data_IF_002103392127
#
_entry.id   IF_002103392127
#
_cell.length_a   1.000
_cell.length_b   1.000
_cell.length_c   1.000
_cell.angle_alpha   90.00
_cell.angle_beta   90.00
_cell.angle_gamma   90.00
#
_symmetry.space_group_name_H-M   'P 1'
#
loop_
_entity.id
_entity.type
_entity.pdbx_description
1 polymer ?
#
# COMPACT_ATOMS: atom_id res chain seq x y z
N UNK A 1 45.44 -32.65 -9.74
CA UNK A 1 43.87 -32.43 -9.11
C UNK A 1 43.45 -31.06 -9.88
N UNK A 2 41.98 -31.24 -10.50
CA UNK A 2 41.29 -30.61 -11.49
C UNK A 2 40.32 -30.18 -10.09
N UNK A 3 40.62 -28.27 -10.62
CA UNK A 3 39.49 -27.79 -10.01
C UNK A 3 38.40 -27.97 -10.70
N UNK A 4 37.19 -28.29 -9.17
CA UNK A 4 35.51 -28.25 -9.27
C UNK A 4 34.98 -26.89 -9.36
N UNK A 5 35.47 -26.16 -10.49
CA UNK A 5 34.61 -25.07 -10.89
C UNK A 5 32.69 -25.61 -10.30
N UNK A 6 32.19 -25.49 -9.10
CA UNK A 6 30.66 -25.29 -8.84
C UNK A 6 30.63 -24.61 -9.73
N UNK A 7 29.82 -24.37 -10.80
CA UNK A 7 28.90 -23.21 -11.21
C UNK A 7 27.89 -22.99 -10.50
N UNK A 8 27.88 -21.60 -10.21
CA UNK A 8 26.58 -20.59 -9.15
C UNK A 8 25.48 -20.75 -10.16
N UNK A 9 24.82 -22.19 -9.74
CA UNK A 9 23.70 -22.01 -10.19
C UNK A 9 23.05 -21.03 -9.75
N UNK A 10 22.99 -19.72 -10.20
CA UNK A 10 21.83 -19.07 -10.35
C UNK A 10 20.49 -19.30 -10.40
N UNK A 11 19.64 -19.53 -8.69
CA UNK A 11 18.45 -19.54 -8.90
C UNK A 11 17.34 -18.39 -9.83
N UNK A 12 17.15 -18.67 -10.46
CA UNK A 12 16.40 -17.46 -11.63
C UNK A 12 14.97 -18.37 -11.01
N UNK A 13 14.27 -17.44 -10.09
CA UNK A 13 12.64 -17.04 -9.80
C UNK A 13 11.97 -17.49 -11.37
N UNK A 14 10.91 -18.41 -11.31
CA UNK A 14 10.43 -19.20 -12.18
C UNK A 14 9.39 -17.96 -12.49
N UNK A 15 9.46 -17.79 -14.06
CA UNK A 15 8.37 -17.29 -14.79
C UNK A 15 6.91 -17.52 -14.10
N UNK A 16 6.14 -18.68 -13.14
CA UNK A 16 4.81 -18.59 -13.44
C UNK A 16 4.70 -17.60 -12.13
N UNK A 17 5.74 -16.88 -11.43
CA UNK A 17 5.42 -15.85 -10.20
C UNK A 17 4.77 -14.98 -10.46
N UNK A 18 5.95 -14.22 -11.53
CA UNK A 18 5.45 -13.00 -12.34
C UNK A 18 4.10 -12.93 -12.87
N UNK A 19 3.69 -14.08 -13.46
CA UNK A 19 2.29 -13.84 -14.12
C UNK A 19 1.29 -14.00 -12.96
N UNK A 20 1.68 -14.30 -11.98
CA UNK A 20 0.66 -14.43 -10.94
C UNK A 20 0.25 -12.65 -10.46
N UNK A 21 1.74 -12.43 -10.56
CA UNK A 21 1.79 -10.68 -9.65
C UNK A 21 1.15 -9.98 -10.99
N UNK A 22 1.26 -9.93 -12.23
CA UNK A 22 0.32 -9.51 -13.13
C UNK A 22 -0.51 -9.28 -13.17
N UNK A 23 -1.71 -10.89 -13.10
CA UNK A 23 -2.73 -10.48 -12.93
C UNK A 23 -3.44 -9.93 -11.99
N UNK A 24 -2.92 -9.92 -10.56
CA UNK A 24 -3.28 -9.02 -9.96
C UNK A 24 -3.85 -7.50 -9.75
N UNK A 25 -2.46 -7.32 -10.60
CA UNK A 25 -2.43 -5.47 -11.00
C UNK A 25 -3.47 -5.25 -12.18
N UNK A 26 -3.48 -6.54 -13.15
CA UNK A 26 -4.79 -5.99 -13.83
C UNK A 26 -5.62 -5.89 -13.63
N UNK A 27 -5.86 -6.79 -12.51
CA UNK A 27 -7.39 -7.45 -11.41
C UNK A 27 -7.74 -5.63 -10.73
N UNK A 28 -6.61 -5.19 -10.17
CA UNK A 28 -6.71 -4.14 -9.19
C UNK A 28 -7.38 -2.74 -10.00
N UNK A 29 -6.52 -2.97 -11.06
CA UNK A 29 -6.90 -1.29 -12.50
C UNK A 29 -8.18 -1.55 -12.82
N UNK A 30 -8.59 -2.68 -13.43
CA UNK A 30 -10.13 -2.58 -13.83
C UNK A 30 -10.62 -2.46 -12.84
N UNK A 31 -10.74 -3.18 -11.43
CA UNK A 31 -11.43 -3.07 -10.36
C UNK A 31 -11.73 -1.28 -10.22
N UNK A 32 -10.26 -0.39 -10.21
CA UNK A 32 -10.44 0.81 -9.74
C UNK A 32 -11.50 1.23 -11.52
N UNK A 33 -11.03 1.22 -12.12
CA UNK A 33 -11.84 1.79 -13.48
C UNK A 33 -12.59 1.81 -13.16
N UNK A 34 -13.44 1.02 -12.92
CA UNK A 34 -14.98 0.19 -12.99
C UNK A 34 -15.50 1.07 -11.79
N UNK A 35 -14.68 0.81 -10.68
CA UNK A 35 -15.54 2.01 -9.74
C UNK A 35 -15.34 3.39 -9.56
N UNK A 36 -14.57 3.55 -10.42
CA UNK A 36 -14.42 5.46 -10.66
C UNK A 36 -15.69 5.64 -11.42
N UNK A 37 -16.34 4.38 -13.13
CA UNK A 37 -17.39 4.91 -13.63
C UNK A 37 -18.67 4.51 -12.84
N UNK A 38 -18.71 4.80 -11.36
CA UNK A 38 -20.39 4.71 -10.90
C UNK A 38 -20.03 5.93 -10.02
N UNK A 39 -20.75 6.45 -9.93
CA UNK A 39 -21.03 7.48 -9.14
C UNK A 39 -21.99 7.45 -7.62
N UNK A 40 -21.34 7.18 -6.49
CA UNK A 40 -21.68 6.82 -5.15
C UNK A 40 -22.22 8.34 -4.58
N UNK A 41 -22.51 9.04 -5.25
CA UNK A 41 -22.90 10.17 -4.85
C UNK A 41 -23.96 10.37 -4.19
N UNK A 42 -24.98 9.25 -4.50
CA UNK A 42 -26.32 9.20 -4.14
C UNK A 42 -26.46 8.98 -2.67
N UNK A 43 -25.26 8.02 -1.63
CA UNK A 43 -25.66 8.08 -0.85
C UNK A 43 -25.26 8.95 0.83
N UNK A 44 -24.04 9.39 0.24
CA UNK A 44 -23.39 10.83 1.36
C UNK A 44 -22.45 11.59 0.00
N UNK A 45 -22.30 13.23 0.68
CA UNK A 45 -21.25 14.24 -0.34
C UNK A 45 -20.09 13.54 -0.20
N UNK A 46 -19.47 13.03 -1.14
CA UNK A 46 -18.21 12.66 -0.73
C UNK A 46 -18.07 11.18 -0.81
N UNK A 47 -18.83 10.23 -0.19
CA UNK A 47 -18.79 8.87 -0.50
C UNK A 47 -18.09 8.08 -1.72
N UNK A 48 -18.20 8.96 -3.02
CA UNK A 48 -16.96 8.49 -4.17
C UNK A 48 -15.37 8.49 -3.77
N UNK A 49 -14.60 9.57 -3.12
CA UNK A 49 -13.51 10.02 -2.97
C UNK A 49 -13.23 8.56 -1.63
N UNK A 50 -14.09 8.12 -0.86
CA UNK A 50 -13.92 7.57 0.67
C UNK A 50 -13.98 6.15 -0.02
N UNK A 51 -14.52 5.21 -1.20
CA UNK A 51 -14.27 4.12 -1.77
C UNK A 51 -13.59 4.55 -2.60
N UNK A 52 -12.94 4.96 -3.47
CA UNK A 52 -11.49 5.68 -4.38
C UNK A 52 -10.57 5.26 -3.53
N UNK A 53 -10.35 6.20 -2.06
CA UNK A 53 -9.55 5.76 -1.32
C UNK A 53 -9.40 4.41 -0.64
N UNK A 54 -10.34 3.31 -0.75
CA UNK A 54 -10.22 2.42 0.24
C UNK A 54 -9.91 1.40 -0.93
N UNK A 55 -10.20 1.48 -1.77
CA UNK A 55 -9.51 0.78 -3.42
C UNK A 55 -8.72 0.91 -3.62
N UNK A 56 -7.73 2.21 -3.30
CA UNK A 56 -6.62 2.59 -3.44
C UNK A 56 -5.76 1.89 -2.13
N UNK A 57 -6.21 1.99 -0.96
CA UNK A 57 -5.58 0.86 0.02
C UNK A 57 -5.48 -0.13 0.05
N UNK A 58 -6.74 -0.71 -0.63
CA UNK A 58 -6.82 -2.48 -0.98
C UNK A 58 -5.61 -2.54 -1.87
N UNK A 59 -5.36 -2.12 -3.08
CA UNK A 59 -4.69 -2.18 -3.34
C UNK A 59 -3.33 -1.98 -3.48
N UNK A 60 -2.84 -1.17 -2.58
CA UNK A 60 -1.51 -0.68 -2.06
C UNK A 60 -0.90 -1.74 -1.73
N UNK A 61 -1.94 -2.32 -0.28
CA UNK A 61 -1.52 -3.37 0.33
C UNK A 61 -1.27 -4.75 -0.59
N UNK A 62 -2.41 -4.91 -1.52
CA UNK A 62 -1.65 -6.21 -2.49
C UNK A 62 -0.82 -6.17 -2.86
N UNK A 63 -0.36 -4.96 -3.66
CA UNK A 63 1.23 -4.63 -4.25
C UNK A 63 2.56 -5.13 -2.99
N UNK A 64 1.54 -4.87 -1.74
CA UNK A 64 3.12 -4.39 -0.67
C UNK A 64 3.31 -6.17 -0.53
N UNK A 65 2.29 -6.89 -0.57
CA UNK A 65 2.12 -8.49 0.20
C UNK A 65 2.91 -9.33 -0.95
N UNK A 66 2.43 -8.94 -2.47
CA UNK A 66 2.96 -9.86 -3.44
C UNK A 66 4.19 -9.12 -4.47
N UNK A 67 3.95 -8.00 -4.62
CA UNK A 67 5.15 -7.31 -5.69
C UNK A 67 6.31 -7.07 -4.74
N UNK A 68 6.52 -6.61 -3.45
CA UNK A 68 7.71 -6.36 -2.71
C UNK A 68 8.22 -7.95 -2.19
N UNK A 69 7.28 -8.67 -2.50
CA UNK A 69 7.69 -10.06 -1.37
C UNK A 69 7.66 -10.04 -0.39
N UNK A 70 7.16 -9.34 0.25
CA UNK A 70 6.95 -9.23 1.93
C UNK A 70 6.72 -10.20 2.50
N UNK A 71 5.58 -11.11 1.94
CA UNK A 71 4.91 -12.17 2.72
C UNK A 71 5.95 -13.31 2.53
N UNK A 72 6.99 -13.84 1.77
CA UNK A 72 8.20 -14.47 2.20
C UNK A 72 9.21 -13.81 2.79
N UNK A 73 8.82 -12.74 2.66
CA UNK A 73 10.43 -11.56 3.51
C UNK A 73 10.78 -12.07 5.17
N UNK A 74 12.15 -12.28 5.62
CA UNK A 74 11.81 -12.38 7.13
C UNK A 74 11.24 -10.78 7.57
N UNK A 75 10.73 -11.68 9.17
CA UNK A 75 9.74 -10.70 10.14
C UNK A 75 10.76 -9.13 10.10
N UNK A 76 11.66 -9.53 9.91
CA UNK A 76 12.61 -7.92 9.97
C UNK A 76 11.79 -6.52 8.97
N UNK A 77 11.62 -7.54 8.22
CA UNK A 77 11.19 -6.64 6.80
C UNK A 77 9.21 -6.08 7.03
N UNK A 78 8.71 -6.81 7.67
CA UNK A 78 7.25 -6.99 8.55
C UNK A 78 7.27 -5.84 9.33
N UNK A 79 8.05 -6.17 10.84
CA UNK A 79 8.79 -5.09 11.56
C UNK A 79 8.69 -3.61 10.96
N UNK A 80 9.65 -3.34 10.05
CA UNK A 80 9.42 -2.34 9.54
C UNK A 80 8.64 -1.71 8.54
N UNK A 81 8.05 -2.66 7.91
CA UNK A 81 6.85 -2.01 7.28
C UNK A 81 5.54 -1.22 8.40
N UNK A 82 5.38 -2.26 10.14
CA UNK A 82 4.32 -1.48 10.61
C UNK A 82 5.21 -0.56 11.29
N UNK A 83 6.35 -0.42 11.64
CA UNK A 83 6.93 0.43 12.21
C UNK A 83 7.19 2.15 11.50
N UNK A 84 6.71 2.04 9.85
CA UNK A 84 7.04 3.27 9.55
C UNK A 84 5.02 3.68 9.34
N UNK A 85 4.17 3.03 8.75
CA UNK A 85 3.04 3.12 9.01
C UNK A 85 2.41 3.88 10.90
N UNK A 86 3.15 2.99 11.61
CA UNK A 86 2.88 3.80 13.36
C UNK A 86 3.87 4.85 13.15
N UNK A 87 4.46 5.26 12.54
CA UNK A 87 5.46 6.62 12.28
C UNK A 87 4.80 7.91 11.80
N UNK A 88 3.72 7.09 10.90
CA UNK A 88 2.92 8.06 10.21
C UNK A 88 1.74 8.02 10.81
N UNK A 89 1.31 7.51 11.42
CA UNK A 89 -0.08 7.67 12.05
C UNK A 89 0.59 8.43 13.37
N UNK A 90 1.33 8.37 14.04
CA UNK A 90 1.86 9.58 15.07
C UNK A 90 1.78 11.22 14.23
N UNK A 91 2.20 11.04 13.19
CA UNK A 91 2.89 12.14 12.70
C UNK A 91 1.45 12.89 12.11
N UNK A 92 0.30 12.43 11.52
CA UNK A 92 -1.22 12.71 11.22
C UNK A 92 -1.47 13.16 12.72
N UNK A 93 -1.74 12.37 13.75
CA UNK A 93 -2.08 12.42 14.90
C UNK A 93 -1.88 13.98 15.65
N UNK A 94 -0.86 14.51 15.33
CA UNK A 94 -0.16 15.33 16.42
C UNK A 94 -0.25 16.74 15.19
N UNK A 95 -0.15 16.39 14.25
CA UNK A 95 -0.80 17.28 12.51
C UNK A 95 -2.13 17.89 13.16
N UNK A 96 -3.09 17.05 13.01
CA UNK A 96 -4.42 17.25 13.65
C UNK A 96 -4.58 17.72 15.12
N UNK A 97 -3.88 17.45 15.43
CA UNK A 97 -3.81 18.15 17.47
C UNK A 97 -3.21 19.68 16.90
N UNK A 98 -2.28 19.47 16.30
CA UNK A 98 -2.02 21.27 16.03
C UNK A 98 -2.99 22.26 15.57
N UNK A 99 -3.98 21.75 14.41
CA UNK A 99 -4.57 22.02 13.60
C UNK A 99 -5.82 22.36 14.33
N UNK A 100 -6.21 21.51 15.38
CA UNK A 100 -6.92 21.78 16.00
C UNK A 100 -7.12 22.44 17.32
N UNK A 101 -5.95 22.47 17.94
CA UNK A 101 -5.77 23.37 18.87
C UNK A 101 -5.32 24.92 18.78
N UNK A 102 -4.87 25.17 16.93
CA UNK A 102 -4.83 26.35 16.56
C UNK A 102 -6.22 27.29 16.79
N UNK A 103 -7.34 26.55 16.73
CA UNK A 103 -8.75 27.07 16.52
C UNK A 103 -8.98 28.06 17.72
N UNK A 104 -8.00 28.97 18.78
CA UNK A 104 -8.81 29.69 19.59
C UNK A 104 -7.72 30.93 19.87
N UNK A 105 -6.89 31.30 19.27
CA UNK A 105 -5.95 32.47 19.17
C UNK A 105 -6.25 34.00 18.70
N UNK A 106 -6.77 34.99 19.51
CA UNK A 106 -6.09 36.27 19.44
C UNK A 106 -7.08 36.69 18.24
N UNK A 107 -8.83 36.88 17.97
CA UNK A 107 -9.07 37.91 17.22
C UNK A 107 -10.33 37.76 17.23
N UNK A 108 -11.05 38.06 18.91
CA UNK A 108 -12.20 38.06 18.77
C UNK A 108 -12.67 38.70 20.33
N UNK A 109 -12.02 39.75 21.07
CA UNK A 109 -12.26 41.02 21.36
C UNK A 109 -11.27 41.92 21.67
#
# INVERSE_FOLDING_TARGET
MSDKHIESGEGHIGLPGYFGVFAVLVVGTILTYFVATVDLDFIFPGANTLVALLIAFTKMTCVMLFFMHVYWSPKLIWLSAIASFFWLAIMFAYTMQDYLTRGTGVFGS
#
